data_IF_274222845433
#
_entry.id   IF_274222845433
#
_cell.length_a   1.000
_cell.length_b   1.000
_cell.length_c   1.000
_cell.angle_alpha   90.00
_cell.angle_beta   90.00
_cell.angle_gamma   90.00
#
_symmetry.space_group_name_H-M   'P 1'
#
loop_
_entity.id
_entity.type
_entity.pdbx_description
1 polymer ?
#
# COMPACT_ATOMS: atom_id res chain seq x y z
N UNK A 1 -5.63 -19.29 -9.90
CA UNK A 1 -4.73 -19.42 -9.41
C UNK A 1 -4.48 -18.30 -8.30
N UNK A 2 -4.14 -18.53 -7.04
CA UNK A 2 -3.76 -17.18 -5.83
C UNK A 2 -2.05 -17.28 -6.17
N UNK A 3 -1.19 -16.44 -5.92
CA UNK A 3 0.01 -16.17 -5.69
C UNK A 3 0.97 -17.39 -4.24
N UNK A 4 0.06 -17.77 -3.83
CA UNK A 4 0.47 -18.66 -2.82
C UNK A 4 0.39 -20.00 -3.61
N UNK A 5 -0.49 -20.33 -4.15
CA UNK A 5 -0.52 -21.50 -5.17
C UNK A 5 0.33 -21.71 -6.18
N UNK A 6 1.16 -20.55 -6.60
CA UNK A 6 1.80 -20.21 -7.70
C UNK A 6 2.96 -20.25 -6.64
N UNK A 7 3.47 -20.70 -5.87
CA UNK A 7 4.94 -20.34 -5.05
C UNK A 7 4.93 -19.35 -4.67
N UNK A 8 4.51 -18.07 -5.19
CA UNK A 8 5.17 -16.69 -5.38
C UNK A 8 4.52 -16.31 -3.61
N UNK A 9 5.74 -15.25 -2.90
CA UNK A 9 5.44 -14.93 -1.84
C UNK A 9 4.22 -13.34 -1.68
N UNK A 10 3.61 -13.38 -0.85
CA UNK A 10 3.17 -11.79 -0.60
C UNK A 10 3.24 -11.05 0.58
N UNK A 11 3.14 -9.75 0.88
CA UNK A 11 3.10 -8.96 2.13
C UNK A 11 2.51 -7.87 2.26
N UNK A 12 2.00 -7.94 3.05
CA UNK A 12 1.20 -6.30 3.02
C UNK A 12 1.52 -5.87 4.37
N UNK A 13 2.13 -4.22 4.32
CA UNK A 13 2.77 -3.76 4.92
C UNK A 13 1.72 -2.09 5.74
N UNK A 14 1.20 -2.00 6.57
CA UNK A 14 -0.09 -1.39 7.79
C UNK A 14 0.35 -0.40 8.31
N UNK A 15 -0.39 0.82 8.46
CA UNK A 15 0.24 1.65 9.22
C UNK A 15 -1.55 1.95 10.26
N UNK A 16 -2.60 1.43 9.74
CA UNK A 16 -3.49 0.78 10.72
C UNK A 16 -4.43 -0.49 9.78
N UNK A 17 -5.19 -0.78 11.06
CA UNK A 17 -5.63 -2.66 10.57
C UNK A 17 -5.94 -2.50 9.36
N UNK A 18 -5.48 -3.63 8.71
CA UNK A 18 -5.11 -3.77 7.43
C UNK A 18 -6.25 -3.81 6.69
N UNK A 19 -6.91 -3.09 5.91
CA UNK A 19 -8.28 -2.82 4.92
C UNK A 19 -8.22 -4.50 4.50
N UNK A 20 -7.03 -4.95 3.65
CA UNK A 20 -7.03 -6.13 3.01
C UNK A 20 -7.37 -7.54 4.19
N UNK A 21 -7.87 -7.18 5.33
CA UNK A 21 -8.64 -8.55 5.71
C UNK A 21 -10.04 -8.95 5.51
N UNK A 22 -10.80 -7.13 4.79
CA UNK A 22 -12.12 -7.67 4.96
C UNK A 22 -11.85 -8.51 3.18
N UNK A 23 -10.91 -9.02 2.80
CA UNK A 23 -10.82 -9.90 1.89
C UNK A 23 -11.04 -11.63 2.86
N UNK A 24 -11.43 -12.45 2.44
CA UNK A 24 -12.25 -13.79 3.28
C UNK A 24 -11.05 -14.64 2.96
N UNK A 25 -9.81 -14.36 1.80
CA UNK A 25 -9.45 -15.47 2.10
C UNK A 25 -8.08 -15.04 2.45
N UNK A 26 -7.53 -13.81 3.10
CA UNK A 26 -6.73 -13.24 3.82
C UNK A 26 -6.68 -13.38 5.22
N UNK A 27 -7.45 -14.09 5.48
CA UNK A 27 -7.94 -13.92 6.99
C UNK A 27 -7.67 -15.65 7.52
N UNK A 28 -6.88 -16.29 6.62
CA UNK A 28 -6.73 -17.86 7.10
C UNK A 28 -4.99 -17.86 8.07
N UNK A 29 -4.83 -18.47 9.05
CA UNK A 29 -3.86 -18.67 9.68
C UNK A 29 -2.53 -18.34 9.43
N UNK A 30 -2.37 -19.12 8.19
CA UNK A 30 -1.22 -19.56 7.53
C UNK A 30 -0.75 -17.88 6.91
N UNK A 31 -1.64 -17.48 6.60
CA UNK A 31 -0.96 -16.25 6.62
C UNK A 31 -0.72 -14.70 7.27
N UNK A 32 -0.90 -15.25 8.80
CA UNK A 32 -0.37 -14.09 10.12
C UNK A 32 0.85 -13.66 9.79
N UNK A 33 1.74 -14.22 9.34
CA UNK A 33 3.67 -13.85 8.95
C UNK A 33 3.38 -13.20 8.06
N UNK A 34 2.71 -12.50 7.06
CA UNK A 34 2.53 -11.61 6.01
C UNK A 34 1.96 -10.07 5.93
N UNK A 35 1.77 -10.25 7.53
CA UNK A 35 1.42 -8.90 7.67
C UNK A 35 2.38 -8.07 8.51
N UNK A 36 2.54 -7.14 8.44
CA UNK A 36 3.69 -6.12 8.89
C UNK A 36 3.53 -4.91 9.61
N UNK A 37 3.90 -4.49 10.44
CA UNK A 37 3.62 -2.93 10.51
C UNK A 37 4.39 -2.21 9.63
N UNK A 38 4.36 -1.44 9.52
CA UNK A 38 4.54 -0.85 7.95
C UNK A 38 6.38 0.12 8.99
N UNK A 39 5.80 1.06 9.61
CA UNK A 39 6.82 1.86 10.66
C UNK A 39 8.10 1.01 10.81
N UNK A 40 7.70 0.09 11.11
CA UNK A 40 8.77 -0.88 12.15
C UNK A 40 9.34 -2.12 11.14
N UNK A 41 8.19 -2.48 9.89
CA UNK A 41 9.64 -3.45 8.93
C UNK A 41 10.21 -2.73 7.24
N UNK A 42 8.69 -2.15 6.84
CA UNK A 42 8.99 -1.85 5.08
C UNK A 42 10.10 -1.37 5.16
N UNK A 43 11.14 -0.36 5.71
CA UNK A 43 12.29 0.26 5.59
C UNK A 43 13.49 -0.89 5.58
N UNK A 44 13.37 -1.51 6.73
CA UNK A 44 14.52 -2.63 6.84
C UNK A 44 13.90 -3.90 5.92
N UNK A 45 13.28 -4.22 5.28
CA UNK A 45 13.29 -4.91 4.22
C UNK A 45 13.19 -4.51 2.91
N UNK A 46 12.87 -3.13 2.64
CA UNK A 46 13.35 -2.35 1.52
C UNK A 46 15.07 -2.55 1.66
N UNK A 47 16.02 -2.00 2.57
CA UNK A 47 16.96 -1.95 2.62
C UNK A 47 17.98 -3.34 2.66
N UNK A 48 17.05 -4.71 3.21
CA UNK A 48 17.92 -5.67 3.59
C UNK A 48 17.11 -6.56 1.82
N UNK A 49 16.83 -5.80 0.71
CA UNK A 49 16.23 -6.88 -0.28
C UNK A 49 15.21 -8.04 -0.25
N UNK A 50 14.13 -7.68 1.45
CA UNK A 50 13.74 -8.71 1.72
C UNK A 50 12.38 -8.69 1.43
N UNK A 51 11.74 -8.02 0.38
CA UNK A 51 10.53 -7.60 -0.14
C UNK A 51 9.60 -8.87 -0.89
N UNK A 52 8.64 -9.17 -0.77
CA UNK A 52 8.44 -10.38 -1.19
C UNK A 52 7.85 -10.44 -2.83
N UNK A 53 7.31 -11.33 -3.30
CA UNK A 53 7.19 -11.17 -4.87
C UNK A 53 6.14 -10.13 -5.31
N UNK A 54 4.78 -9.98 -4.17
CA UNK A 54 3.78 -8.96 -4.10
C UNK A 54 3.81 -8.31 -3.01
N UNK A 55 3.66 -6.78 -3.13
CA UNK A 55 3.23 -6.04 -1.85
C UNK A 55 2.19 -5.01 -1.98
N UNK A 56 1.70 -5.19 -0.85
CA UNK A 56 0.19 -4.34 -0.84
C UNK A 56 1.19 -3.19 0.38
N UNK A 57 1.33 -1.80 0.09
CA UNK A 57 1.43 -0.84 1.29
C UNK A 57 -0.12 -0.39 1.49
N UNK A 58 -0.30 -0.32 3.09
CA UNK A 58 -1.57 0.24 3.42
C UNK A 58 -1.26 1.67 3.78
N UNK A 59 -1.67 2.46 3.73
CA UNK A 59 -1.48 3.87 4.23
C UNK A 59 -2.34 4.04 5.67
N UNK A 60 -2.57 5.17 6.40
CA UNK A 60 -3.33 5.82 7.55
C UNK A 60 -4.63 6.64 6.85
N UNK A 61 -6.01 6.04 6.97
CA UNK A 61 -7.27 6.12 6.65
C UNK A 61 -7.90 6.86 7.75
N UNK A 62 -7.40 6.63 9.23
CA UNK A 62 -8.25 7.25 9.73
C UNK A 62 -7.31 8.83 10.51
N UNK A 63 -8.35 9.93 10.56
CA UNK A 63 -7.92 11.35 10.52
C UNK A 63 -7.88 11.82 12.12
N UNK A 64 -6.51 11.73 12.55
CA UNK A 64 -6.76 12.07 14.07
C UNK A 64 -5.92 13.14 14.54
N UNK A 65 -6.35 13.97 15.54
CA UNK A 65 -5.65 15.25 15.59
C UNK A 65 -4.15 15.39 15.96
N UNK A 66 -3.91 14.03 16.57
CA UNK A 66 -2.11 14.14 16.99
C UNK A 66 -1.23 13.20 15.70
N UNK A 67 -2.18 12.16 14.89
CA UNK A 67 -1.58 11.29 13.81
C UNK A 67 -2.66 11.43 12.83
N UNK A 68 -2.61 12.70 11.74
CA UNK A 68 -3.00 12.92 10.82
C UNK A 68 -3.26 11.36 9.28
N UNK A 69 -4.37 11.41 8.80
CA UNK A 69 -4.36 10.59 7.50
C UNK A 69 -3.40 10.67 6.66
N UNK A 70 -3.35 10.27 5.81
CA UNK A 70 -1.95 9.85 4.93
C UNK A 70 -2.48 9.47 3.39
N UNK A 71 -3.74 9.49 3.31
CA UNK A 71 -4.46 8.68 2.07
C UNK A 71 -4.69 9.43 0.85
N UNK A 72 -4.33 10.65 1.09
CA UNK A 72 -4.76 12.03 0.17
C UNK A 72 -6.35 11.57 0.01
N UNK A 73 -7.35 11.08 0.87
CA UNK A 73 -8.50 11.19 0.79
C UNK A 73 -9.17 12.50 1.62
N UNK A 74 -10.18 13.46 0.75
CA UNK A 74 -10.78 14.24 2.04
C UNK A 74 -11.89 14.06 2.57
N UNK A 75 -11.34 15.21 4.20
CA UNK A 75 -10.77 16.37 3.82
C UNK A 75 -9.47 16.30 4.76
N UNK A 76 -8.50 15.52 4.81
CA UNK A 76 -7.61 14.94 4.83
C UNK A 76 -6.16 15.99 4.20
N UNK A 77 -5.08 16.51 4.63
CA UNK A 77 -4.12 16.84 4.07
C UNK A 77 -3.57 16.01 3.08
N UNK A 78 -3.56 16.51 1.38
CA UNK A 78 -3.08 15.95 0.39
C UNK A 78 -1.65 15.45 1.28
N UNK A 79 -0.62 16.82 1.77
CA UNK A 79 0.55 17.16 1.58
C UNK A 79 1.18 15.63 2.88
N UNK A 80 0.41 15.26 3.85
CA UNK A 80 0.24 13.84 4.13
C UNK A 80 0.08 12.66 3.51
N UNK A 81 -0.30 12.51 2.88
CA UNK A 81 -0.71 11.54 1.61
C UNK A 81 0.63 11.20 0.48
N UNK A 82 0.57 12.95 -0.06
CA UNK A 82 2.36 12.99 -0.87
C UNK A 82 3.74 12.65 0.12
N UNK A 83 3.59 13.31 0.91
CA UNK A 83 4.64 12.75 2.11
C UNK A 83 4.43 10.90 1.69
N UNK A 84 3.64 10.44 2.09
CA UNK A 84 3.53 9.02 2.29
C UNK A 84 4.47 8.05 1.07
N UNK A 85 3.48 9.08 0.16
CA UNK A 85 4.06 8.34 -1.58
C UNK A 85 5.94 8.56 -1.43
N UNK A 86 6.04 9.70 -1.20
CA UNK A 86 7.32 9.71 -0.97
C UNK A 86 8.24 8.96 -0.74
N UNK A 87 8.17 8.83 0.35
CA UNK A 87 8.63 8.07 1.85
C UNK A 87 8.55 6.26 1.29
N UNK A 88 7.64 5.93 0.74
CA UNK A 88 7.53 4.58 -0.26
C UNK A 88 8.44 4.42 -0.61
N UNK A 89 8.42 5.81 -1.97
CA UNK A 89 9.33 5.48 -3.12
C UNK A 89 10.95 5.60 -2.87
N UNK A 90 11.07 6.47 -1.89
CA UNK A 90 12.51 6.69 -1.66
C UNK A 90 12.55 5.57 -0.74
N UNK A 91 11.79 4.65 -0.09
CA UNK A 91 12.53 3.59 0.60
C UNK A 91 13.20 2.00 -0.34
N UNK A 92 11.96 2.11 -1.47
CA UNK A 92 11.88 1.30 -2.80
C UNK A 92 13.16 1.70 -3.27
N UNK A 93 13.71 3.09 -3.91
CA UNK A 93 14.65 3.20 -5.07
C UNK A 93 15.58 3.09 -4.34
N UNK A 94 15.83 2.87 -3.18
CA UNK A 94 17.22 2.51 -2.47
C UNK A 94 17.70 1.33 -2.23
N UNK A 95 16.35 0.31 -2.66
CA UNK A 95 16.57 -1.18 -2.03
C UNK A 95 17.17 -1.67 -3.40
N UNK A 96 18.36 -2.52 -3.27
CA UNK A 96 18.66 -3.53 -4.11
C UNK A 96 17.82 -4.08 -5.15
N UNK A 97 16.22 -4.32 -4.56
CA UNK A 97 15.43 -5.11 -5.39
C UNK A 97 15.24 -4.31 -6.53
N UNK A 98 15.28 -2.64 -6.39
CA UNK A 98 14.66 -1.72 -6.96
C UNK A 98 14.83 -1.91 -8.60
N UNK A 99 15.50 -2.54 -9.48
CA UNK A 99 15.86 -2.68 -10.76
C UNK A 99 14.97 -3.81 -11.45
N UNK A 100 14.20 -4.46 -10.52
CA UNK A 100 13.35 -6.09 -10.43
C UNK A 100 11.85 -5.52 -10.34
N UNK A 101 11.55 -4.27 -9.54
CA UNK A 101 10.12 -3.72 -9.30
C UNK A 101 9.84 -3.09 -10.21
N UNK A 102 8.46 -3.21 -10.27
CA UNK A 102 7.32 -2.97 -11.09
C UNK A 102 6.37 -1.74 -10.07
N UNK A 103 6.65 -0.99 -9.68
CA UNK A 103 5.65 -0.04 -8.41
C UNK A 103 4.68 0.77 -9.24
N UNK A 104 3.71 0.69 -8.38
CA UNK A 104 1.92 0.62 -9.19
C UNK A 104 1.74 2.15 -7.91
N UNK A 105 1.44 2.91 -8.24
CA UNK A 105 0.27 3.89 -7.48
C UNK A 105 -1.24 3.41 -8.02
N UNK A 106 -2.40 3.54 -7.42
CA UNK A 106 -3.78 3.45 -7.55
C UNK A 106 -4.10 4.62 -6.60
N UNK A 107 -5.45 5.20 -7.46
CA UNK A 107 -6.18 5.57 -6.54
C UNK A 107 -7.37 5.16 -6.64
N UNK A 108 -8.47 4.82 -5.69
CA UNK A 108 -9.27 3.77 -5.88
C UNK A 108 -10.92 4.75 -6.32
N UNK A 109 -11.07 5.98 -5.86
CA UNK A 109 -11.68 7.33 -6.02
C UNK A 109 -11.20 8.59 -6.97
N UNK A 110 -11.66 9.19 -7.68
CA UNK A 110 -11.19 10.58 -7.99
C UNK A 110 -11.43 11.82 -7.08
N UNK A 111 -11.78 11.30 -5.84
CA UNK A 111 -12.15 12.37 -4.36
C UNK A 111 -13.61 13.46 -5.14
N UNK A 112 -13.75 13.28 -5.69
CA UNK A 112 -15.43 14.10 -6.47
C UNK A 112 -14.97 15.27 -6.87
N UNK A 113 -13.80 15.80 -7.29
CA UNK A 113 -13.61 17.02 -7.82
C UNK A 113 -13.41 16.67 -9.56
N UNK A 114 -14.05 17.76 -10.03
CA UNK A 114 -14.32 17.90 -11.35
C UNK A 114 -13.36 17.61 -12.25
N UNK A 115 -13.64 16.25 -13.15
CA UNK A 115 -13.09 15.85 -14.00
C UNK A 115 -13.54 15.92 -15.64
N UNK A 116 -12.93 16.81 -16.63
CA UNK A 116 -13.12 16.97 -17.55
C UNK A 116 -13.22 15.96 -19.01
N UNK A 117 -12.75 14.87 -18.38
CA UNK A 117 -13.03 13.63 -19.15
C UNK A 117 -14.15 12.93 -18.62
N UNK A 118 -15.08 12.62 -19.44
CA UNK A 118 -15.85 11.47 -19.16
C UNK A 118 -15.83 10.32 -19.19
N UNK A 119 -16.34 9.71 -18.12
CA UNK A 119 -15.82 8.46 -17.74
C UNK A 119 -16.95 7.50 -18.96
N UNK A 120 -16.07 6.41 -19.31
CA UNK A 120 -16.30 5.98 -20.22
C UNK A 120 -17.73 5.23 -19.61
N UNK A 121 -18.92 4.78 -20.55
CA UNK A 121 -20.17 4.39 -20.26
C UNK A 121 -20.29 3.03 -20.87
N UNK A 122 -19.49 2.56 -21.46
CA UNK A 122 -19.26 1.79 -22.56
C UNK A 122 -17.77 0.74 -22.62
N UNK A 123 -18.19 -0.48 -22.43
CA UNK A 123 -17.02 -1.08 -22.84
C UNK A 123 -17.46 -2.68 -23.43
#
# INVERSE_FOLDING_TARGET
ESLDEGGYTFGIYYQYPPATLFYRNLRKLKYIKNFHQFDLHFKKHCEEGKLPNYVVVEQRYFDLKVLPGNDDHPSHDVSEGQKFVKEVYEALRASPQWNEMLFIIIYDEHGGFYDHVQTPVTG
#
